data_IF_578441257418
#
_entry.id   IF_578441257418
#
_cell.length_a   1.000
_cell.length_b   1.000
_cell.length_c   1.000
_cell.angle_alpha   90.00
_cell.angle_beta   90.00
_cell.angle_gamma   90.00
#
_symmetry.space_group_name_H-M   'P 1'
#
loop_
_entity.id
_entity.type
_entity.pdbx_description
1 polymer ?
#
# COMPACT_ATOMS: atom_id res chain seq x y z
N UNK A 1 3.18 1.50 -9.91
CA UNK A 1 3.04 2.78 -10.36
C UNK A 1 3.50 4.01 -10.16
N UNK A 2 3.63 4.27 -8.51
CA UNK A 2 4.63 5.20 -8.06
C UNK A 2 6.25 4.75 -8.62
N UNK A 3 6.58 3.32 -8.40
CA UNK A 3 8.09 3.22 -9.03
C UNK A 3 8.14 3.65 -10.04
N UNK A 4 7.27 3.53 -10.88
CA UNK A 4 7.82 4.01 -12.69
C UNK A 4 7.83 5.37 -12.70
N UNK A 5 6.80 6.44 -11.87
CA UNK A 5 6.75 7.38 -11.96
C UNK A 5 7.74 8.26 -11.35
N UNK A 6 8.57 7.37 -10.27
CA UNK A 6 10.32 7.63 -9.95
C UNK A 6 11.04 7.31 -10.39
N UNK A 7 11.06 6.26 -11.20
CA UNK A 7 12.06 6.21 -12.20
C UNK A 7 12.05 6.99 -13.40
N UNK A 8 11.08 7.25 -13.77
CA UNK A 8 10.94 7.81 -15.31
C UNK A 8 10.67 9.30 -14.92
N UNK A 9 10.63 10.12 -14.10
CA UNK A 9 10.54 11.97 -13.69
C UNK A 9 11.95 11.66 -12.86
N UNK A 10 12.35 11.32 -11.84
CA UNK A 10 13.23 11.32 -10.77
C UNK A 10 13.08 12.25 -9.86
N UNK A 11 11.62 12.60 -9.51
CA UNK A 11 11.23 13.66 -8.36
C UNK A 11 10.99 12.91 -7.50
N UNK A 12 11.79 13.51 -6.44
CA UNK A 12 11.34 12.97 -5.20
C UNK A 12 9.72 13.41 -4.32
N UNK A 13 8.94 13.84 -5.34
CA UNK A 13 7.62 13.74 -5.00
C UNK A 13 6.84 12.64 -5.31
N UNK A 14 7.63 11.68 -5.90
CA UNK A 14 6.88 10.23 -6.46
C UNK A 14 7.58 8.96 -5.32
N UNK A 15 8.71 9.29 -4.75
CA UNK A 15 9.28 8.42 -4.05
C UNK A 15 8.30 7.16 -3.37
N UNK A 16 8.20 5.92 -3.24
CA UNK A 16 6.91 5.51 -2.44
C UNK A 16 7.38 5.73 -1.06
N UNK A 17 6.71 5.59 -0.32
CA UNK A 17 6.49 5.70 0.74
C UNK A 17 7.29 4.21 1.28
N UNK A 18 8.11 4.01 2.48
CA UNK A 18 8.76 2.78 2.65
C UNK A 18 7.44 1.97 3.90
N UNK A 19 6.60 2.07 4.12
CA UNK A 19 5.44 1.25 4.90
C UNK A 19 4.62 1.05 3.37
N UNK A 20 4.55 1.85 2.84
CA UNK A 20 3.68 1.52 1.20
C UNK A 20 3.94 0.15 0.32
N UNK A 21 5.49 -0.02 0.66
CA UNK A 21 5.97 -1.14 -0.25
C UNK A 21 5.79 -2.39 0.43
N UNK A 22 6.09 -2.38 1.77
CA UNK A 22 6.19 -3.40 2.93
C UNK A 22 5.02 -3.86 2.63
N UNK A 23 3.45 -3.05 2.81
CA UNK A 23 2.26 -3.59 2.76
C UNK A 23 2.29 -4.30 0.80
N UNK A 24 2.46 -3.71 0.36
CA UNK A 24 2.75 -4.90 -0.74
C UNK A 24 3.26 -5.89 -1.00
N UNK A 25 4.45 -5.82 -0.33
CA UNK A 25 5.41 -7.03 -0.21
C UNK A 25 4.89 -8.32 0.77
N UNK A 26 3.59 -7.98 1.53
CA UNK A 26 3.17 -8.31 2.09
C UNK A 26 1.74 -9.47 1.77
N UNK A 27 1.03 -8.76 0.51
CA UNK A 27 -0.05 -9.01 -0.22
C UNK A 27 -0.76 -8.28 1.10
N UNK A 28 -0.87 -7.53 1.26
CA UNK A 28 -1.82 -6.54 2.32
C UNK A 28 -2.26 -5.51 1.31
N UNK A 29 -3.19 -6.00 0.17
CA UNK A 29 -3.32 -4.97 -1.15
C UNK A 29 -4.89 -4.25 -0.68
N UNK A 30 -5.32 -4.26 0.54
CA UNK A 30 -6.60 -3.82 1.00
C UNK A 30 -7.98 -4.98 0.62
N UNK A 31 -9.06 -4.36 0.08
CA UNK A 31 -10.31 -5.02 -0.14
C UNK A 31 -10.08 -6.07 -0.86
N UNK A 32 -9.49 -6.19 -1.82
CA UNK A 32 -9.51 -7.30 -2.90
C UNK A 32 -8.88 -8.75 -1.76
N UNK A 33 -8.09 -8.71 -1.07
CA UNK A 33 -7.46 -9.63 -0.10
C UNK A 33 -7.60 -9.18 1.68
N UNK A 34 -8.75 -9.16 1.95
CA UNK A 34 -9.50 -8.61 2.80
C UNK A 34 -8.69 -7.82 4.12
N UNK A 35 -7.50 -7.17 3.45
CA UNK A 35 -6.42 -7.04 4.47
C UNK A 35 -5.47 -5.89 3.79
N UNK A 36 -5.10 -4.81 4.52
CA UNK A 36 -4.33 -3.61 3.88
C UNK A 36 -3.93 -2.63 5.50
N UNK A 37 -4.34 -1.79 4.63
CA UNK A 37 -4.46 -0.33 6.18
C UNK A 37 -5.28 -1.04 7.34
N UNK A 38 -6.44 -1.35 6.25
CA UNK A 38 -7.82 -1.98 7.68
C UNK A 38 -8.05 -3.26 7.48
N UNK A 39 -8.25 -4.55 8.26
CA UNK A 39 -8.35 -5.49 8.17
C UNK A 39 -10.20 -5.54 8.04
N UNK A 40 -10.22 -5.84 6.29
CA UNK A 40 -11.75 -5.56 6.29
C UNK A 40 -12.67 -7.31 5.85
N UNK A 41 -12.18 -8.31 6.78
CA UNK A 41 -12.80 -9.45 6.68
C UNK A 41 -13.83 -9.71 8.04
N UNK A 42 -14.22 -8.23 8.80
CA UNK A 42 -15.24 -7.88 9.53
C UNK A 42 -16.32 -7.21 8.69
N UNK A 43 -17.51 -6.87 9.02
CA UNK A 43 -18.61 -5.85 8.88
C UNK A 43 -18.17 -4.75 8.75
N UNK A 44 -16.99 -4.11 9.78
CA UNK A 44 -16.47 -3.00 10.34
C UNK A 44 -14.66 -3.13 9.86
N UNK A 45 -14.32 -2.31 9.13
CA UNK A 45 -12.93 -2.11 8.73
C UNK A 45 -12.40 -1.55 10.43
N UNK A 46 -11.20 -2.62 10.59
CA UNK A 46 -10.38 -2.78 11.37
C UNK A 46 -9.29 -2.10 11.07
N UNK A 47 -8.89 -0.63 11.75
CA UNK A 47 -7.31 -0.48 11.31
C UNK A 47 -6.36 -1.48 11.82
N UNK A 48 -5.16 -1.73 10.54
CA UNK A 48 -3.69 -2.77 10.44
C UNK A 48 -2.68 -1.78 11.47
N UNK A 49 -2.36 -2.32 12.58
CA UNK A 49 -1.36 -0.84 13.27
C UNK A 49 -0.37 -1.08 12.67
#
# INVERSE_FOLDING_TARGET
IMNVLHDGLADTKYRPCPLLVKYVEAGWLGRKTERGFYDYRGKTPVPTR
#
